data_IF_994404618182
#
_entry.id   IF_994404618182
#
_cell.length_a   1.000
_cell.length_b   1.000
_cell.length_c   1.000
_cell.angle_alpha   90.00
_cell.angle_beta   90.00
_cell.angle_gamma   90.00
#
_symmetry.space_group_name_H-M   'P 1'
#
loop_
_entity.id
_entity.type
_entity.pdbx_description
1 polymer ?
#
# COMPACT_ATOMS: atom_id res chain seq x y z
N UNK A 1 3.70 -82.99 -20.93
CA UNK A 1 4.57 -82.12 -22.14
C UNK A 1 5.73 -81.66 -21.53
N UNK A 2 6.88 -82.33 -21.74
CA UNK A 2 8.30 -81.55 -21.99
C UNK A 2 8.70 -81.15 -20.80
N UNK A 3 10.10 -80.97 -20.61
CA UNK A 3 10.85 -81.75 -19.49
C UNK A 3 11.75 -80.47 -18.86
N UNK A 4 11.70 -80.04 -17.68
CA UNK A 4 14.10 -80.59 -17.07
C UNK A 4 14.41 -79.06 -17.62
N UNK A 5 15.51 -78.39 -16.54
CA UNK A 5 16.33 -78.75 -15.68
C UNK A 5 16.90 -78.00 -14.94
N UNK A 6 17.06 -77.88 -13.85
CA UNK A 6 18.73 -76.99 -13.61
C UNK A 6 19.93 -76.03 -14.44
N UNK A 7 20.93 -75.32 -13.65
CA UNK A 7 21.32 -74.78 -12.05
C UNK A 7 22.37 -74.16 -12.60
N UNK A 8 22.92 -72.84 -10.96
CA UNK A 8 23.47 -72.56 -10.82
C UNK A 8 24.57 -71.84 -11.53
N UNK A 9 25.03 -70.86 -11.82
CA UNK A 9 26.52 -70.56 -10.80
C UNK A 9 26.59 -68.55 -11.18
N UNK A 10 27.41 -68.48 -10.04
CA UNK A 10 28.39 -66.63 -9.80
C UNK A 10 29.17 -66.84 -10.64
N UNK A 11 29.80 -65.86 -10.73
CA UNK A 11 31.57 -65.43 -11.00
C UNK A 11 31.58 -63.77 -11.38
N UNK A 12 32.07 -63.52 -10.24
CA UNK A 12 32.28 -62.09 -10.15
C UNK A 12 33.92 -62.00 -10.59
N UNK A 13 33.43 -60.06 -11.13
CA UNK A 13 35.17 -59.30 -11.13
C UNK A 13 35.18 -58.08 -10.68
N UNK A 14 36.11 -57.52 -10.05
CA UNK A 14 36.71 -56.39 -9.58
C UNK A 14 37.24 -55.63 -11.00
N UNK A 15 37.10 -54.26 -11.08
CA UNK A 15 37.97 -53.17 -11.61
C UNK A 15 37.88 -52.11 -10.72
N UNK A 16 38.60 -51.34 -10.20
CA UNK A 16 38.97 -49.79 -9.06
C UNK A 16 39.65 -49.13 -10.20
N UNK A 17 39.73 -47.88 -10.07
CA UNK A 17 40.54 -46.95 -10.14
C UNK A 17 39.60 -45.74 -10.22
N UNK A 18 40.10 -44.64 -9.16
CA UNK A 18 41.15 -43.59 -8.46
C UNK A 18 41.55 -42.60 -9.41
N UNK A 19 41.44 -41.41 -9.96
CA UNK A 19 42.47 -40.30 -9.83
C UNK A 19 41.46 -39.48 -9.73
N UNK A 20 42.14 -38.74 -8.52
CA UNK A 20 42.08 -37.39 -8.14
C UNK A 20 42.82 -36.31 -8.91
N UNK A 21 43.02 -35.12 -8.62
CA UNK A 21 43.48 -34.13 -8.59
C UNK A 21 43.14 -33.01 -9.87
N UNK A 22 43.15 -31.86 -9.42
CA UNK A 22 43.16 -30.39 -8.46
C UNK A 22 43.23 -29.15 -9.11
N UNK A 23 43.30 -28.60 -7.94
CA UNK A 23 42.84 -26.69 -8.16
C UNK A 23 44.46 -26.14 -8.28
N UNK A 24 44.46 -24.94 -9.04
CA UNK A 24 45.35 -23.95 -9.30
C UNK A 24 45.03 -22.94 -9.34
N UNK A 25 45.44 -21.76 -8.15
CA UNK A 25 45.22 -20.77 -8.67
C UNK A 25 46.61 -19.39 -8.61
N UNK A 26 46.10 -18.51 -9.18
CA UNK A 26 47.56 -17.52 -8.83
C UNK A 26 46.86 -15.77 -8.64
N UNK A 27 47.86 -14.75 -8.46
CA UNK A 27 47.62 -13.57 -8.40
C UNK A 27 48.43 -12.76 -8.40
N UNK A 28 48.49 -11.67 -9.52
CA UNK A 28 48.77 -10.37 -9.06
C UNK A 28 49.51 -9.26 -9.96
N UNK A 29 49.05 -8.04 -9.75
CA UNK A 29 48.71 -6.92 -10.79
C UNK A 29 50.11 -5.95 -11.10
N UNK A 30 50.22 -4.74 -11.72
CA UNK A 30 49.82 -3.69 -11.61
C UNK A 30 48.45 -2.62 -12.54
N UNK A 31 48.19 -1.61 -12.26
CA UNK A 31 47.69 -0.37 -12.40
C UNK A 31 48.02 0.47 -13.87
N UNK A 32 47.07 1.39 -13.44
CA UNK A 32 46.84 3.05 -14.12
C UNK A 32 45.65 3.66 -14.22
N UNK A 33 45.57 4.12 -13.00
CA UNK A 33 44.75 6.12 -13.19
C UNK A 33 43.38 6.07 -14.23
N UNK A 34 43.11 6.50 -13.07
CA UNK A 34 41.27 7.41 -13.28
C UNK A 34 41.28 8.81 -13.50
N UNK A 35 40.31 9.43 -13.80
CA UNK A 35 39.97 10.68 -13.54
C UNK A 35 38.42 11.34 -13.42
N UNK A 36 37.97 12.18 -13.60
CA UNK A 36 37.28 12.63 -11.32
C UNK A 36 35.69 12.58 -11.69
N UNK A 37 35.03 12.31 -10.55
CA UNK A 37 33.91 12.55 -9.87
C UNK A 37 32.98 13.14 -10.50
N UNK A 38 31.84 12.59 -10.85
CA UNK A 38 30.55 13.47 -10.62
C UNK A 38 30.26 13.01 -9.25
N UNK A 39 30.02 13.49 -8.12
CA UNK A 39 29.08 13.18 -6.69
C UNK A 39 27.87 13.39 -7.21
N UNK A 40 27.35 11.79 -7.22
CA UNK A 40 25.89 11.48 -6.56
C UNK A 40 25.79 11.21 -4.89
N UNK A 41 25.41 12.52 -4.13
CA UNK A 41 25.12 12.18 -2.65
C UNK A 41 24.07 10.85 -2.75
N UNK A 42 24.19 9.82 -1.83
CA UNK A 42 23.34 8.89 -1.91
C UNK A 42 21.96 8.88 -0.63
N UNK A 43 20.90 8.49 -1.26
CA UNK A 43 19.69 8.56 -1.13
C UNK A 43 19.88 8.86 0.59
N UNK A 44 19.81 10.12 1.42
CA UNK A 44 19.34 10.13 2.91
C UNK A 44 18.09 9.33 3.57
N UNK A 45 18.09 8.14 4.13
CA UNK A 45 17.56 7.56 4.64
C UNK A 45 16.92 8.55 5.88
N UNK A 46 15.75 8.94 5.70
CA UNK A 46 14.84 9.70 7.04
C UNK A 46 14.07 9.26 7.98
N UNK A 47 15.51 9.21 8.60
CA UNK A 47 15.14 8.97 10.12
C UNK A 47 13.64 9.34 11.08
N UNK A 48 12.80 8.82 11.50
CA UNK A 48 11.63 9.88 11.87
C UNK A 48 12.38 10.63 13.38
N UNK A 49 12.42 12.30 12.84
CA UNK A 49 12.80 13.26 14.27
C UNK A 49 11.79 14.24 13.97
N UNK A 50 11.67 15.42 14.76
CA UNK A 50 10.96 16.37 15.10
C UNK A 50 11.02 17.23 13.69
N UNK A 51 9.55 17.66 13.53
CA UNK A 51 9.52 18.36 11.85
C UNK A 51 10.89 18.92 10.96
N UNK A 52 10.87 18.83 10.30
CA UNK A 52 11.90 19.28 8.98
C UNK A 52 11.69 21.23 9.64
N UNK A 53 13.01 21.71 10.10
CA UNK A 53 13.13 23.42 10.22
C UNK A 53 13.45 23.35 8.98
N UNK A 54 12.04 24.81 8.16
CA UNK A 54 11.97 25.16 7.26
C UNK A 54 13.40 26.31 6.89
N UNK A 55 14.29 26.29 6.08
CA UNK A 55 15.50 26.89 5.59
C UNK A 55 14.68 28.42 5.41
N UNK A 56 13.46 28.31 5.43
CA UNK A 56 13.39 29.94 5.55
C UNK A 56 12.94 30.59 3.86
N UNK A 57 13.48 29.71 2.75
CA UNK A 57 14.02 30.13 1.64
C UNK A 57 12.79 29.48 0.43
N UNK A 58 11.77 28.47 0.79
CA UNK A 58 10.98 27.70 0.37
C UNK A 58 9.91 28.39 -0.23
N UNK A 59 9.45 28.57 -1.42
CA UNK A 59 8.77 28.86 -2.68
C UNK A 59 7.17 28.28 -2.86
N UNK A 60 5.98 28.81 -2.52
CA UNK A 60 4.67 28.19 -2.88
C UNK A 60 4.34 27.24 -4.42
N UNK A 61 4.10 25.87 -3.92
CA UNK A 61 4.07 25.14 -5.22
C UNK A 61 3.22 25.42 -5.72
N UNK A 62 2.19 26.56 -5.91
CA UNK A 62 0.53 26.84 -6.83
C UNK A 62 1.70 28.17 -7.52
N UNK A 63 2.80 29.17 -7.02
CA UNK A 63 2.61 30.64 -7.62
C UNK A 63 3.92 31.08 -7.51
N UNK A 64 4.88 30.10 -6.75
CA UNK A 64 5.83 30.49 -6.74
C UNK A 64 6.35 31.92 -5.70
N UNK A 65 5.21 32.44 -4.77
CA UNK A 65 5.20 33.26 -3.81
C UNK A 65 5.92 32.39 -2.67
N UNK A 66 6.79 33.28 -1.75
CA UNK A 66 7.91 32.91 -0.32
C UNK A 66 6.40 31.94 0.39
N UNK A 67 6.68 30.44 0.49
CA UNK A 67 6.21 30.25 1.17
C UNK A 67 6.13 30.65 2.84
N UNK A 68 4.94 30.35 3.49
CA UNK A 68 4.44 30.22 4.44
C UNK A 68 4.98 28.87 5.70
N UNK A 69 4.70 27.90 4.95
CA UNK A 69 4.29 26.92 5.14
C UNK A 69 3.58 26.08 4.97
N UNK A 70 3.44 24.47 5.12
CA UNK A 70 2.38 23.49 5.32
C UNK A 70 0.99 23.96 5.48
N UNK A 71 0.07 24.43 3.90
CA UNK A 71 -0.97 24.74 4.27
C UNK A 71 -2.23 23.43 3.25
N UNK A 72 -2.86 22.62 4.41
CA UNK A 72 -3.71 21.69 3.44
C UNK A 72 -2.70 20.86 2.50
N UNK A 73 -1.91 19.95 3.39
CA UNK A 73 -1.04 18.96 2.72
C UNK A 73 -0.04 19.78 1.79
N UNK A 74 -0.07 21.22 1.13
CA UNK A 74 1.02 21.60 0.68
C UNK A 74 2.05 22.99 1.09
N UNK A 75 3.23 22.74 0.69
CA UNK A 75 3.88 23.80 0.52
C UNK A 75 3.39 25.00 0.09
N UNK A 76 2.79 25.99 0.60
CA UNK A 76 2.01 27.48 0.35
C UNK A 76 2.36 28.22 1.08
N UNK A 77 2.27 30.06 -0.03
CA UNK A 77 2.14 31.11 0.83
C UNK A 77 0.78 31.19 1.39
N UNK A 78 0.92 32.35 1.86
CA UNK A 78 -0.60 32.62 2.89
C UNK A 78 -1.71 33.02 1.82
N UNK A 79 -1.39 33.80 0.78
CA UNK A 79 -2.39 34.03 -0.53
C UNK A 79 -2.84 33.11 -1.15
N UNK A 80 -2.22 32.15 -1.37
CA UNK A 80 -3.09 30.73 -1.74
C UNK A 80 -3.61 29.69 -0.63
N UNK A 81 -3.25 29.95 0.45
CA UNK A 81 -4.30 28.95 1.61
C UNK A 81 -5.64 29.69 1.80
N UNK A 82 -5.35 31.48 1.89
CA UNK A 82 -6.70 31.94 1.82
C UNK A 82 -7.33 31.72 0.85
N UNK A 83 -7.37 31.72 -0.74
CA UNK A 83 -7.71 31.75 -1.98
C UNK A 83 -8.37 30.13 -1.22
N UNK A 84 -8.06 29.05 -1.30
CA UNK A 84 -8.67 27.78 -1.91
C UNK A 84 -9.43 27.13 -0.52
N UNK A 85 -9.38 27.78 0.86
CA UNK A 85 -10.18 27.89 1.76
C UNK A 85 -11.31 28.21 1.60
N UNK A 86 -11.40 29.73 0.75
CA UNK A 86 -12.56 30.81 0.54
C UNK A 86 -13.39 29.52 -0.06
N UNK A 87 -12.44 29.35 -1.45
CA UNK A 87 -12.73 28.53 -2.59
C UNK A 87 -14.00 27.19 -2.31
N UNK A 88 -13.42 26.59 -1.44
CA UNK A 88 -13.98 25.17 -0.90
C UNK A 88 -15.02 25.66 -0.17
N UNK A 89 -15.22 26.05 0.60
CA UNK A 89 -16.13 26.84 1.58
C UNK A 89 -17.64 27.15 0.81
N UNK A 90 -17.29 28.03 -0.06
CA UNK A 90 -18.47 28.79 -0.92
C UNK A 90 -18.48 27.80 -2.37
N UNK A 91 -17.77 26.68 -2.09
CA UNK A 91 -18.26 25.85 -3.98
C UNK A 91 -18.12 26.36 -4.83
N UNK A 92 -16.96 27.31 -4.69
CA UNK A 92 -16.88 28.21 -5.98
C UNK A 92 -16.39 27.55 -6.97
N UNK A 93 -17.06 27.34 -8.23
CA UNK A 93 -17.01 27.11 -9.63
C UNK A 93 -16.82 28.86 -10.53
N UNK A 94 -15.51 28.33 -10.63
CA UNK A 94 -15.08 29.57 -11.61
C UNK A 94 -14.93 28.86 -13.27
N UNK A 95 -14.73 30.23 -14.37
CA UNK A 95 -14.42 29.61 -15.33
C UNK A 95 -13.41 30.14 -15.90
N UNK A 96 -12.46 30.20 -16.48
CA UNK A 96 -11.11 30.48 -17.61
C UNK A 96 -11.44 30.89 -18.38
N UNK A 97 -10.95 32.16 -18.80
CA UNK A 97 -10.86 33.18 -19.49
C UNK A 97 -10.06 33.22 -20.80
N UNK A 98 -9.20 32.36 -20.52
CA UNK A 98 -7.72 32.20 -21.36
C UNK A 98 -7.41 30.51 -21.89
N UNK A 99 -8.30 30.34 -22.20
CA UNK A 99 -8.11 28.17 -22.74
C UNK A 99 -8.08 27.40 -21.55
N UNK A 100 -8.32 27.86 -19.98
CA UNK A 100 -7.98 26.41 -18.98
C UNK A 100 -6.22 26.22 -18.82
N UNK A 101 -5.94 27.28 -19.32
CA UNK A 101 -3.99 26.56 -18.92
C UNK A 101 -3.29 27.87 -18.69
N UNK A 102 -3.74 28.71 -17.57
CA UNK A 102 -2.68 29.99 -17.29
C UNK A 102 -1.94 29.37 -16.41
N UNK A 103 -0.65 29.93 -16.68
CA UNK A 103 0.80 29.25 -15.87
C UNK A 103 0.42 30.47 -14.89
N UNK A 104 0.91 29.73 -13.68
CA UNK A 104 0.61 30.46 -12.26
C UNK A 104 1.57 30.71 -11.79
N UNK A 105 1.75 32.43 -11.75
CA UNK A 105 2.65 32.96 -10.89
C UNK A 105 2.50 34.21 -9.91
N UNK A 106 2.73 35.13 -9.26
CA UNK A 106 2.56 36.30 -8.78
C UNK A 106 1.30 37.02 -8.74
N UNK A 107 1.19 37.27 -10.12
CA UNK A 107 0.46 38.66 -11.02
C UNK A 107 -0.58 38.10 -11.42
N UNK A 108 -0.43 36.87 -12.31
CA UNK A 108 -1.70 35.31 -13.05
C UNK A 108 -2.57 34.67 -11.94
N UNK A 109 -1.99 34.73 -10.65
CA UNK A 109 -3.21 34.54 -9.46
C UNK A 109 -3.91 35.24 -9.41
N UNK A 110 -4.30 36.29 -9.42
CA UNK A 110 -4.83 37.17 -9.59
C UNK A 110 -5.90 37.44 -10.51
N UNK A 111 -5.49 37.34 -11.92
CA UNK A 111 -6.16 37.08 -13.15
C UNK A 111 -6.96 35.75 -13.03
N UNK A 112 -6.79 34.75 -13.17
CA UNK A 112 -7.75 33.67 -13.39
C UNK A 112 -8.09 32.38 -11.87
N UNK A 113 -8.92 32.38 -11.68
CA UNK A 113 -8.92 32.06 -10.37
C UNK A 113 -9.65 30.69 -10.66
N UNK A 114 -9.92 29.95 -11.79
CA UNK A 114 -10.35 28.59 -12.09
C UNK A 114 -9.04 28.03 -12.43
N UNK A 115 -7.92 28.69 -13.29
CA UNK A 115 -6.45 27.53 -13.11
C UNK A 115 -5.90 27.92 -12.24
N UNK A 116 -5.82 28.79 -11.18
CA UNK A 116 -5.36 28.96 -9.74
C UNK A 116 -5.84 27.59 -8.59
N UNK A 117 -7.47 27.59 -8.90
CA UNK A 117 -8.20 26.62 -7.98
C UNK A 117 -7.57 24.99 -8.39
N UNK A 118 -7.43 24.88 -9.39
CA UNK A 118 -7.11 23.59 -10.35
C UNK A 118 -5.36 23.19 -9.55
N UNK A 119 -4.79 24.31 -10.05
CA UNK A 119 -3.21 24.53 -9.41
C UNK A 119 -3.30 24.10 -8.32
N UNK A 120 -3.71 24.70 -7.14
CA UNK A 120 -4.24 24.05 -5.73
C UNK A 120 -4.29 22.59 -5.71
N UNK A 121 -5.46 22.04 -6.57
CA UNK A 121 -5.62 20.81 -6.25
C UNK A 121 -4.41 19.58 -6.66
N UNK A 122 -4.18 20.28 -8.27
CA UNK A 122 -2.79 19.92 -8.51
C UNK A 122 -1.92 19.43 -7.72
N UNK A 123 -1.15 20.52 -6.96
CA UNK A 123 -0.30 20.78 -6.01
C UNK A 123 -0.30 19.92 -4.64
N UNK A 124 -1.62 19.13 -4.81
CA UNK A 124 -2.30 17.94 -3.59
C UNK A 124 -2.88 19.04 -2.17
N UNK A 125 -3.37 19.99 -2.68
CA UNK A 125 -4.48 20.61 -1.68
C UNK A 125 -5.84 20.24 -1.56
N UNK A 126 -5.43 19.48 -0.52
CA UNK A 126 -7.12 18.83 -0.28
C UNK A 126 -8.40 19.51 0.30
N UNK A 127 -9.57 19.44 0.34
CA UNK A 127 -10.39 20.19 0.84
C UNK A 127 -11.43 19.37 1.82
N UNK A 128 -10.64 18.24 2.37
CA UNK A 128 -10.75 17.28 3.78
C UNK A 128 -9.95 17.83 4.64
N UNK A 129 -9.01 18.87 4.66
CA UNK A 129 -8.38 19.74 5.65
C UNK A 129 -8.82 21.28 6.16
N UNK A 130 -9.75 21.31 5.30
CA UNK A 130 -10.97 22.82 5.29
C UNK A 130 -11.79 22.15 6.38
N UNK A 131 -12.00 22.85 7.47
CA UNK A 131 -13.10 22.85 8.47
C UNK A 131 -14.23 23.00 8.01
N UNK A 132 -15.30 22.14 8.24
CA UNK A 132 -16.88 22.20 7.49
C UNK A 132 -17.36 23.36 8.10
N UNK A 133 -18.55 23.97 7.74
CA UNK A 133 -19.43 24.43 8.69
C UNK A 133 -19.64 24.29 9.95
N UNK A 134 -20.28 23.24 9.85
CA UNK A 134 -20.67 22.28 11.06
C UNK A 134 -18.97 22.14 11.99
N UNK A 135 -18.10 21.62 11.23
CA UNK A 135 -16.87 21.68 12.75
C UNK A 135 -16.39 23.22 13.09
N UNK A 136 -17.09 24.40 12.64
CA UNK A 136 -16.75 25.91 12.60
C UNK A 136 -17.10 25.96 13.75
N UNK A 137 -18.43 25.58 13.85
CA UNK A 137 -19.62 26.11 14.58
C UNK A 137 -19.79 24.81 15.89
N UNK A 138 -19.10 24.16 16.16
CA UNK A 138 -18.73 23.43 17.00
C UNK A 138 -17.99 23.39 18.05
N UNK A 139 -16.60 24.28 16.91
CA UNK A 139 -15.80 24.65 18.11
C UNK A 139 -16.05 26.29 18.53
N UNK A 140 -16.89 27.04 17.92
CA UNK A 140 -17.01 28.23 18.62
C UNK A 140 -18.17 28.31 19.97
N UNK A 141 -18.64 26.64 19.57
CA UNK A 141 -19.80 26.68 20.59
C UNK A 141 -18.77 26.45 21.97
N UNK A 142 -18.36 25.12 21.67
CA UNK A 142 -17.23 25.02 22.72
C UNK A 142 -16.01 25.96 23.33
N UNK A 143 -15.81 27.17 22.48
CA UNK A 143 -14.86 27.97 22.97
C UNK A 143 -15.81 28.84 23.84
N UNK A 144 -17.36 29.16 23.31
CA UNK A 144 -18.46 29.67 24.21
C UNK A 144 -18.71 29.07 25.64
N UNK A 145 -18.41 27.86 25.54
CA UNK A 145 -18.77 27.06 27.02
C UNK A 145 -17.08 27.03 27.83
N UNK A 146 -16.20 27.02 27.31
CA UNK A 146 -15.00 27.29 27.75
C UNK A 146 -14.91 29.01 28.15
N UNK A 147 -15.75 29.81 27.16
CA UNK A 147 -15.26 31.56 27.74
C UNK A 147 -16.24 31.97 28.96
N UNK A 148 -17.56 30.73 28.83
CA UNK A 148 -18.26 30.96 30.32
C UNK A 148 -17.69 30.19 31.56
N UNK A 149 -17.43 29.08 31.30
CA UNK A 149 -16.47 28.44 32.48
C UNK A 149 -15.18 29.28 33.27
N UNK A 150 -15.20 30.65 32.40
CA UNK A 150 -14.00 31.13 32.67
C UNK A 150 -14.19 32.24 33.64
N UNK A 151 -15.42 32.50 33.96
CA UNK A 151 -16.30 33.68 34.60
C UNK A 151 -16.17 33.67 36.14
N UNK A 152 -15.77 32.07 36.61
CA UNK A 152 -15.84 31.50 38.16
C UNK A 152 -14.45 30.79 38.01
N UNK A 153 -13.80 31.62 38.92
CA UNK A 153 -12.46 31.60 39.51
C UNK A 153 -11.54 31.92 38.90
N UNK A 154 -10.79 32.89 38.89
CA UNK A 154 -9.01 33.59 39.00
C UNK A 154 -8.29 32.18 39.65
N UNK A 155 -7.69 31.50 38.64
CA UNK A 155 -6.27 31.35 38.98
C UNK A 155 -5.17 31.06 37.74
N UNK A 156 -3.84 31.48 37.73
CA UNK A 156 -3.52 31.19 36.40
C UNK A 156 -2.79 29.71 36.70
N UNK A 157 -3.12 29.22 35.57
CA UNK A 157 -2.54 27.93 34.97
C UNK A 157 -1.59 27.72 33.74
N UNK A 158 -0.40 27.01 33.57
CA UNK A 158 0.67 26.45 32.86
C UNK A 158 0.58 26.59 31.56
N UNK A 159 1.60 26.75 30.71
CA UNK A 159 1.45 26.91 29.41
C UNK A 159 0.95 25.70 28.36
N UNK A 160 0.11 25.79 27.50
CA UNK A 160 -0.56 24.84 26.66
C UNK A 160 -0.10 23.86 26.10
N UNK A 161 -0.37 22.30 26.62
CA UNK A 161 0.32 21.29 25.99
C UNK A 161 -0.12 21.24 24.22
N UNK A 162 0.58 20.90 23.46
CA UNK A 162 0.50 20.81 22.11
C UNK A 162 -0.60 20.41 21.49
N UNK A 163 -0.90 20.91 20.27
CA UNK A 163 -2.68 20.38 19.48
C UNK A 163 -2.64 19.17 20.14
N UNK A 164 -4.26 18.37 19.99
CA UNK A 164 -4.01 17.13 20.02
C UNK A 164 -3.88 16.41 18.69
N UNK A 165 -2.82 15.44 18.45
CA UNK A 165 -2.86 14.65 17.31
C UNK A 165 -4.01 13.84 17.37
N UNK A 166 -4.48 13.29 16.41
CA UNK A 166 -5.99 12.96 16.02
C UNK A 166 -5.76 11.41 16.40
N UNK A 167 -5.70 10.83 17.79
CA UNK A 167 -5.67 9.76 18.35
C UNK A 167 -6.81 9.43 18.06
N UNK A 168 -7.27 8.26 17.69
CA UNK A 168 -8.35 7.25 17.28
C UNK A 168 -8.79 7.31 18.82
N UNK A 169 -10.18 6.86 19.02
CA UNK A 169 -10.98 7.49 19.68
C UNK A 169 -10.97 5.92 19.82
N UNK A 170 -11.25 6.06 21.88
CA UNK A 170 -11.29 3.76 22.28
C UNK A 170 -12.34 2.83 21.29
N UNK A 171 -13.08 3.65 20.71
CA UNK A 171 -14.15 3.15 19.83
C UNK A 171 -13.67 2.08 18.28
N UNK A 172 -12.86 3.52 17.97
CA UNK A 172 -11.83 3.39 16.74
C UNK A 172 -11.03 1.98 16.54
N UNK A 173 -10.44 2.09 17.84
CA UNK A 173 -9.47 0.92 17.92
C UNK A 173 -9.82 -0.18 18.84
N UNK A 174 -11.16 -0.22 18.88
CA UNK A 174 -11.61 -1.34 19.27
C UNK A 174 -12.20 -2.04 18.11
N UNK A 175 -12.95 -0.76 17.42
CA UNK A 175 -13.21 -1.88 15.63
C UNK A 175 -12.10 -2.61 14.73
N UNK A 176 -11.17 -1.86 14.75
CA UNK A 176 -9.72 -2.19 14.15
C UNK A 176 -9.50 -3.51 14.67
N UNK A 177 -9.46 -3.71 16.06
CA UNK A 177 -8.38 -4.92 16.66
C UNK A 177 -9.92 -5.83 16.12
N UNK A 178 -10.49 -5.33 16.55
CA UNK A 178 -11.86 -6.48 16.19
C UNK A 178 -11.83 -7.11 14.84
N UNK A 179 -11.68 -6.10 13.75
CA UNK A 179 -11.41 -6.05 12.55
C UNK A 179 -9.97 -7.55 11.91
N UNK A 180 -8.58 -6.60 12.83
CA UNK A 180 -7.71 -7.37 12.80
C UNK A 180 -7.71 -9.41 12.92
N UNK A 181 -9.07 -9.16 14.16
CA UNK A 181 -9.02 -10.77 14.59
C UNK A 181 -9.79 -11.27 13.97
N UNK A 182 -10.80 -10.83 13.58
CA UNK A 182 -11.30 -12.03 12.37
C UNK A 182 -10.66 -11.81 10.84
N UNK A 183 -9.91 -11.12 10.38
CA UNK A 183 -9.20 -11.45 9.34
C UNK A 183 -7.79 -12.45 9.83
N UNK A 184 -7.52 -12.43 11.03
CA UNK A 184 -6.20 -13.57 11.25
C UNK A 184 -6.64 -14.89 11.10
N UNK A 185 -8.18 -15.16 11.64
CA UNK A 185 -8.87 -16.21 12.00
C UNK A 185 -9.57 -16.68 10.84
N UNK A 186 -10.09 -15.74 9.96
CA UNK A 186 -10.66 -16.50 8.29
C UNK A 186 -9.31 -16.94 7.83
N UNK A 187 -7.75 -15.94 7.94
CA UNK A 187 -7.09 -16.67 7.22
C UNK A 187 -6.29 -18.46 8.18
N UNK A 188 -6.37 -18.24 8.85
CA UNK A 188 -6.34 -19.81 9.99
C UNK A 188 -7.40 -20.86 9.31
N UNK A 189 -8.56 -20.73 9.10
CA UNK A 189 -9.44 -21.69 8.18
C UNK A 189 -8.95 -22.30 7.21
N UNK A 190 -8.79 -21.03 6.43
CA UNK A 190 -8.43 -21.41 4.81
C UNK A 190 -6.85 -22.27 4.88
N UNK A 191 -6.10 -22.27 5.90
CA UNK A 191 -4.76 -23.06 5.78
C UNK A 191 -5.13 -25.18 5.87
N UNK A 192 -6.82 -25.19 6.77
CA UNK A 192 -6.70 -26.62 6.78
C UNK A 192 -7.38 -27.09 5.41
N UNK A 193 -7.89 -25.97 4.53
CA UNK A 193 -8.35 -26.69 2.81
C UNK A 193 -7.28 -26.77 2.13
N UNK A 194 -5.51 -25.95 2.27
CA UNK A 194 -4.79 -26.53 1.32
C UNK A 194 -4.65 -28.10 0.96
N UNK A 195 -5.21 -28.87 1.73
CA UNK A 195 -5.27 -30.09 1.61
C UNK A 195 -6.60 -30.72 -0.23
N UNK A 196 -7.29 -29.79 -0.29
CA UNK A 196 -7.99 -29.80 -1.39
C UNK A 196 -7.73 -29.52 -2.73
N UNK A 197 -6.72 -28.54 -2.61
CA UNK A 197 -5.65 -28.00 -3.76
C UNK A 197 -5.60 -28.60 -4.72
N UNK A 198 -5.49 -28.60 -6.20
CA UNK A 198 -4.89 -29.49 -7.17
C UNK A 198 -3.55 -28.92 -6.69
N UNK A 199 -2.11 -30.34 -7.03
CA UNK A 199 -0.90 -29.96 -6.56
C UNK A 199 -0.42 -29.06 -7.81
N UNK A 200 0.92 -28.51 -7.89
CA UNK A 200 1.58 -27.86 -8.75
C UNK A 200 2.37 -28.96 -9.74
N UNK A 201 2.35 -28.89 -10.76
CA UNK A 201 2.53 -29.93 -11.89
C UNK A 201 4.31 -29.43 -11.46
N UNK A 202 5.01 -30.88 -11.25
CA UNK A 202 6.81 -30.60 -11.55
C UNK A 202 7.17 -30.92 -12.63
N UNK A 203 6.59 -30.33 -14.11
CA UNK A 203 6.77 -30.82 -15.40
C UNK A 203 7.65 -29.76 -15.94
N UNK A 204 8.64 -30.19 -16.43
CA UNK A 204 10.19 -29.08 -16.71
C UNK A 204 9.54 -28.27 -18.01
N UNK A 205 8.35 -29.04 -18.78
CA UNK A 205 8.21 -28.22 -20.34
C UNK A 205 7.35 -27.40 -20.10
N UNK A 206 7.10 -26.04 -19.90
CA UNK A 206 6.49 -24.77 -19.85
C UNK A 206 5.10 -24.75 -20.75
N UNK A 207 5.48 -25.92 -22.19
CA UNK A 207 4.11 -25.81 -23.23
C UNK A 207 3.45 -27.02 -23.52
N UNK A 208 3.69 -27.76 -21.93
CA UNK A 208 2.88 -28.62 -21.75
C UNK A 208 1.34 -28.49 -21.64
N UNK A 209 0.37 -28.44 -22.51
CA UNK A 209 -0.95 -28.50 -22.23
C UNK A 209 -1.89 -28.72 -21.06
N UNK A 210 -1.26 -29.86 -20.67
CA UNK A 210 -1.85 -31.16 -19.27
C UNK A 210 -1.30 -29.85 -18.14
N UNK A 211 0.14 -29.61 -18.31
CA UNK A 211 0.55 -29.03 -16.91
C UNK A 211 -0.10 -27.32 -17.07
N UNK A 212 -0.39 -26.84 -18.05
CA UNK A 212 -1.04 -25.70 -18.08
C UNK A 212 -2.33 -25.63 -17.63
N UNK A 213 -3.28 -26.75 -18.09
CA UNK A 213 -4.29 -26.91 -17.12
C UNK A 213 -4.47 -26.99 -15.89
N UNK A 214 -3.33 -27.78 -15.65
CA UNK A 214 -3.84 -28.24 -13.88
C UNK A 214 -2.90 -26.99 -13.15
N UNK A 215 -2.31 -25.97 -13.54
CA UNK A 215 -1.74 -24.94 -13.30
C UNK A 215 -2.99 -23.90 -13.18
N UNK A 216 -3.54 -23.76 -13.99
CA UNK A 216 -5.10 -22.79 -14.17
C UNK A 216 -5.73 -23.33 -13.21
N UNK A 217 -6.57 -24.34 -12.82
CA UNK A 217 -7.08 -25.34 -12.02
C UNK A 217 -6.37 -25.13 -10.47
N UNK A 218 -5.28 -25.41 -10.64
CA UNK A 218 -4.51 -24.92 -9.22
C UNK A 218 -5.07 -23.23 -8.69
N UNK A 219 -4.70 -22.58 -9.67
CA UNK A 219 -4.80 -21.32 -8.88
C UNK A 219 -6.19 -20.66 -9.23
N UNK A 220 -7.20 -21.61 -9.81
CA UNK A 220 -8.77 -21.60 -9.93
C UNK A 220 -9.24 -22.05 -8.42
N UNK A 221 -8.56 -22.83 -8.10
CA UNK A 221 -8.99 -23.33 -6.62
C UNK A 221 -8.58 -22.85 -5.40
N UNK A 222 -7.33 -21.76 -5.41
CA UNK A 222 -7.32 -20.58 -4.70
C UNK A 222 -7.72 -19.62 -4.86
N UNK A 223 -8.01 -19.71 -5.72
CA UNK A 223 -9.40 -18.06 -5.94
C UNK A 223 -10.20 -18.57 -4.94
N UNK A 224 -10.87 -19.41 -5.39
CA UNK A 224 -12.58 -20.29 -4.72
C UNK A 224 -11.98 -19.66 -3.26
N UNK A 225 -11.04 -20.31 -2.74
CA UNK A 225 -10.37 -20.35 -1.12
C UNK A 225 -10.39 -19.00 -0.80
N UNK A 226 -10.16 -18.15 -1.09
CA UNK A 226 -10.05 -16.45 -1.33
C UNK A 226 -11.34 -16.02 -1.63
N UNK A 227 -12.20 -16.15 -2.17
CA UNK A 227 -13.38 -15.70 -1.90
C UNK A 227 -14.36 -16.44 -1.09
N UNK A 228 -14.04 -17.72 -0.70
CA UNK A 228 -14.67 -18.31 0.61
C UNK A 228 -13.96 -17.20 1.60
N UNK A 229 -12.66 -17.61 2.07
CA UNK A 229 -12.27 -16.41 2.91
C UNK A 229 -13.00 -15.16 3.07
N UNK A 230 -13.33 -14.56 1.91
CA UNK A 230 -13.95 -12.72 1.77
C UNK A 230 -15.54 -12.84 2.48
N UNK A 231 -15.98 -14.02 1.81
CA UNK A 231 -17.35 -14.37 2.01
C UNK A 231 -17.22 -14.51 4.04
N UNK A 232 -16.71 -15.29 4.77
CA UNK A 232 -16.43 -15.59 6.18
C UNK A 232 -16.00 -14.09 6.94
N UNK A 233 -14.36 -13.65 6.33
CA UNK A 233 -14.44 -12.38 7.25
C UNK A 233 -15.78 -11.08 6.76
N UNK A 234 -16.33 -10.86 5.51
CA UNK A 234 -17.53 -10.07 5.20
C UNK A 234 -19.10 -10.51 6.73
N UNK A 235 -19.28 -11.68 6.95
CA UNK A 235 -19.85 -11.93 8.19
C UNK A 235 -19.19 -11.68 9.46
N UNK A 236 -18.52 -11.04 9.22
CA UNK A 236 -17.97 -11.03 10.79
C UNK A 236 -18.16 -9.55 11.06
N UNK A 237 -17.98 -8.76 9.94
CA UNK A 237 -17.79 -7.35 10.23
C UNK A 237 -19.53 -6.70 10.50
N UNK A 238 -19.06 -5.72 11.44
CA UNK A 238 -20.31 -5.23 12.44
C UNK A 238 -21.36 -4.64 11.11
N UNK A 239 -22.24 -4.91 11.48
CA UNK A 239 -24.05 -4.66 10.67
C UNK A 239 -23.77 -4.94 9.51
N UNK A 240 -22.73 -5.99 9.28
CA UNK A 240 -23.29 -6.46 7.77
C UNK A 240 -23.79 -7.64 7.48
N UNK A 241 -24.47 -8.47 8.59
CA UNK A 241 -25.67 -9.59 8.70
C UNK A 241 -27.07 -8.46 8.90
N UNK A 242 -27.04 -7.45 9.06
CA UNK A 242 -28.33 -6.50 9.61
C UNK A 242 -28.61 -6.26 8.15
N UNK A 243 -27.90 -6.04 6.79
CA UNK A 243 -28.12 -5.90 5.91
C UNK A 243 -29.17 -6.90 4.94
N UNK A 244 -30.09 -6.06 3.93
CA UNK A 244 -30.85 -7.66 3.30
C UNK A 244 -29.94 -8.37 2.37
N UNK A 245 -30.68 -9.85 2.14
CA UNK A 245 -29.80 -10.78 1.74
C UNK A 245 -29.08 -10.65 0.16
N UNK A 246 -29.90 -9.65 -0.67
CA UNK A 246 -29.62 -8.88 -1.98
C UNK A 246 -28.51 -7.89 -1.68
N UNK A 247 -28.79 -7.18 -0.88
CA UNK A 247 -27.47 -6.43 -0.42
C UNK A 247 -26.49 -7.02 -0.24
N UNK A 248 -26.37 -7.85 0.91
CA UNK A 248 -24.72 -8.92 1.02
C UNK A 248 -24.37 -9.33 -0.42
N UNK A 249 -25.31 -10.12 -0.82
CA UNK A 249 -24.77 -10.58 -2.54
C UNK A 249 -24.18 -9.98 -3.22
N UNK A 250 -25.08 -8.37 -3.49
CA UNK A 250 -24.88 -7.19 -4.50
C UNK A 250 -23.08 -6.99 -3.80
N UNK A 251 -22.79 -6.40 -2.71
CA UNK A 251 -21.70 -5.96 -2.13
C UNK A 251 -20.34 -7.02 -2.33
N UNK A 252 -20.68 -8.41 -1.60
CA UNK A 252 -19.83 -9.22 -2.15
C UNK A 252 -19.56 -9.23 -3.78
N UNK A 253 -20.35 -9.78 -4.23
CA UNK A 253 -20.39 -9.90 -5.88
C UNK A 253 -19.30 -8.60 -6.60
N UNK A 254 -19.79 -7.21 -6.26
CA UNK A 254 -18.85 -6.14 -6.69
C UNK A 254 -17.55 -5.85 -6.10
N UNK A 255 -17.15 -6.24 -4.84
CA UNK A 255 -16.28 -6.12 -4.00
C UNK A 255 -15.16 -7.38 -3.93
N UNK A 256 -15.49 -8.12 -3.93
CA UNK A 256 -14.75 -9.50 -4.04
C UNK A 256 -13.35 -9.47 -4.50
N UNK A 257 -13.37 -9.17 -5.95
CA UNK A 257 -12.15 -9.20 -6.86
C UNK A 257 -11.57 -7.77 -6.11
N UNK A 258 -11.61 -7.05 -5.70
CA UNK A 258 -10.54 -5.58 -5.14
C UNK A 258 -10.20 -5.97 -4.02
N UNK A 259 -11.04 -6.88 -3.23
CA UNK A 259 -10.56 -7.45 -1.84
C UNK A 259 -9.37 -8.24 -2.05
N UNK A 260 -9.55 -9.07 -3.38
CA UNK A 260 -8.73 -10.26 -3.50
C UNK A 260 -7.61 -9.89 -4.25
N UNK A 261 -7.61 -8.27 -4.44
CA UNK A 261 -6.53 -7.72 -5.26
C UNK A 261 -5.91 -7.25 -4.21
N UNK A 262 -6.24 -6.47 -3.31
CA UNK A 262 -5.48 -6.13 -1.94
C UNK A 262 -4.69 -6.98 -1.23
N UNK A 263 -5.73 -8.21 -1.04
CA UNK A 263 -5.54 -9.43 0.03
C UNK A 263 -3.77 -9.70 -0.68
N UNK A 264 -3.93 -10.10 -1.85
CA UNK A 264 -2.68 -10.44 -2.59
C UNK A 264 -1.42 -9.36 -2.52
N UNK A 265 -1.88 -8.01 -3.22
CA UNK A 265 -0.52 -7.00 -2.52
C UNK A 265 -0.26 -7.27 -1.42
N UNK A 266 -0.80 -7.18 -0.15
CA UNK A 266 -0.35 -7.26 1.01
C UNK A 266 0.73 -8.80 1.34
N UNK A 267 0.31 -9.42 0.38
CA UNK A 267 1.01 -10.85 0.51
C UNK A 267 2.41 -10.69 -0.60
N UNK A 268 2.39 -9.83 -0.97
CA UNK A 268 4.19 -9.64 -2.29
C UNK A 268 4.54 -9.19 -1.55
N UNK A 269 5.66 -10.17 -1.93
CA UNK A 269 7.59 -10.11 -1.26
C UNK A 269 8.11 -9.19 -2.64
N UNK A 270 8.71 -8.36 -2.08
CA UNK A 270 9.63 -7.71 -3.41
C UNK A 270 11.26 -8.32 -3.35
N UNK A 271 11.25 -8.64 -2.53
CA UNK A 271 12.72 -9.18 -2.47
C UNK A 271 12.88 -10.74 -3.12
N UNK A 272 11.99 -11.46 -3.59
CA UNK A 272 12.11 -12.79 -4.40
C UNK A 272 10.82 -12.81 -5.59
N UNK A 273 10.05 -11.10 -5.50
CA UNK A 273 9.20 -11.01 -6.56
C UNK A 273 8.20 -11.97 -6.99
N UNK A 274 7.59 -12.35 -5.87
CA UNK A 274 6.52 -13.59 -5.28
C UNK A 274 5.27 -13.03 -4.71
N UNK A 275 4.31 -13.74 -5.06
CA UNK A 275 3.06 -13.52 -4.55
C UNK A 275 3.04 -14.77 -3.21
N UNK A 276 2.94 -14.75 -1.97
CA UNK A 276 2.41 -16.33 -1.01
C UNK A 276 0.95 -16.08 -1.24
N UNK A 277 0.43 -17.48 -1.27
CA UNK A 277 -0.60 -18.06 -1.15
C UNK A 277 -0.83 -19.07 0.43
N UNK A 278 -1.92 -19.27 1.28
CA UNK A 278 -1.84 -20.25 2.48
C UNK A 278 -0.57 -20.43 3.06
N UNK A 279 0.58 -19.10 3.33
CA UNK A 279 1.48 -18.88 4.02
C UNK A 279 2.61 -19.72 3.77
N UNK A 280 2.26 -20.53 2.68
CA UNK A 280 3.58 -21.41 1.90
C UNK A 280 4.09 -21.51 0.32
N UNK A 281 2.84 -21.24 -0.19
CA UNK A 281 2.88 -21.60 -1.72
C UNK A 281 3.31 -20.37 -2.26
N UNK A 282 4.27 -20.28 -2.59
CA UNK A 282 5.10 -18.69 -3.31
C UNK A 282 5.17 -18.83 -4.70
N UNK A 283 4.03 -17.58 -5.72
CA UNK A 283 4.55 -17.96 -7.15
C UNK A 283 5.23 -16.53 -7.40
N UNK A 284 5.74 -16.83 -8.60
CA UNK A 284 6.69 -15.69 -9.37
C UNK A 284 5.82 -15.04 -10.71
N UNK A 285 6.02 -13.99 -10.77
CA UNK A 285 5.49 -13.35 -12.54
C UNK A 285 5.37 -14.53 -13.73
N UNK A 286 6.50 -15.23 -13.92
CA UNK A 286 6.38 -16.68 -14.62
C UNK A 286 5.55 -17.79 -14.24
N UNK A 287 5.11 -18.23 -13.23
CA UNK A 287 4.46 -19.12 -13.16
C UNK A 287 3.11 -19.06 -12.74
N UNK A 288 2.36 -17.64 -12.99
CA UNK A 288 1.06 -16.59 -13.63
C UNK A 288 1.39 -16.61 -15.33
N UNK A 289 2.52 -16.43 -15.63
CA UNK A 289 2.32 -16.74 -17.34
C UNK A 289 2.57 -17.94 -17.87
N UNK A 290 2.44 -18.60 -17.12
CA UNK A 290 2.70 -20.44 -17.61
C UNK A 290 1.08 -21.00 -17.36
N UNK A 291 0.52 -20.37 -16.52
CA UNK A 291 -0.97 -20.73 -16.06
C UNK A 291 -1.97 -20.43 -17.29
N UNK A 292 -1.99 -19.26 -18.10
CA UNK A 292 -2.48 -18.71 -18.89
C UNK A 292 -3.27 -17.56 -18.34
#
# INVERSE_FOLDING_TARGET
MGPTQLSTQDHGKRVASVFEMEEEGLSLFPGSENPPEHAENPPLKRKKGPAPKMLGNEVCSVCGDKASGFHYNVLSCEGCKGFFRRSVIKGAQYVCKNGGKCEMDMYMRRKCQECRLRKCQEAGMREQYVLSEEQIRLKKLKKQEDDQARTVVVHPNPPNPPSPSHKLTPEQLSMIKKLVAAQQQCNQRSFTDRLKVTPWPQVPDPNNREARQQRFAHFTELAIISVQEIVDFAKQLPGFLELTREDQIALLKTSTIEVMLLETSRRYNPEIESITFLKDLSYNRDDFAKAG
#
